data_IF_767555981418
#
_entry.id   IF_767555981418
#
_cell.length_a   1.000
_cell.length_b   1.000
_cell.length_c   1.000
_cell.angle_alpha   90.00
_cell.angle_beta   90.00
_cell.angle_gamma   90.00
#
_symmetry.space_group_name_H-M   'P 1'
#
loop_
_entity.id
_entity.type
_entity.pdbx_description
1 polymer ?
2 non-polymer ?
3 non-polymer ?
4 non-polymer ?
5 non-polymer ?
6 water ?
#
# COMPACT_ATOMS: atom_id res chain seq x y z
N UNK A 4 1.06 8.31 20.96
CA UNK A 4 1.08 9.13 22.23
C UNK A 4 1.56 10.57 21.86
N UNK A 5 2.85 10.83 22.08
CA UNK A 5 3.50 12.05 21.59
C UNK A 5 4.07 11.86 20.15
N UNK A 6 3.68 10.79 19.44
CA UNK A 6 4.09 10.60 18.04
C UNK A 6 3.32 11.53 17.12
N UNK A 7 4.02 12.12 16.15
CA UNK A 7 3.43 13.05 15.19
C UNK A 7 2.72 12.29 14.07
N UNK A 8 1.72 11.53 14.47
CA UNK A 8 0.91 10.70 13.61
C UNK A 8 -0.46 10.47 14.27
N UNK A 9 -1.52 10.51 13.47
CA UNK A 9 -2.88 10.24 13.94
C UNK A 9 -3.15 8.74 13.71
N UNK A 10 -3.52 8.03 14.76
CA UNK A 10 -3.67 6.58 14.63
C UNK A 10 -5.11 6.09 14.73
N UNK A 11 -6.05 7.02 14.82
CA UNK A 11 -7.44 6.63 14.85
C UNK A 11 -8.31 7.65 14.21
N UNK A 12 -9.31 7.19 13.49
CA UNK A 12 -10.28 8.09 12.91
C UNK A 12 -11.16 7.35 11.91
N UNK A 13 -12.29 7.92 11.58
CA UNK A 13 -13.17 7.29 10.60
C UNK A 13 -12.52 7.20 9.23
N UNK A 14 -11.57 8.12 8.95
CA UNK A 14 -10.90 8.17 7.64
C UNK A 14 -9.41 7.84 7.75
N UNK A 15 -9.04 7.22 8.85
CA UNK A 15 -7.68 6.78 9.13
C UNK A 15 -7.58 5.26 9.23
N UNK A 16 -6.73 4.68 8.39
CA UNK A 16 -6.52 3.25 8.32
C UNK A 16 -5.10 2.90 8.65
N UNK A 17 -4.86 1.68 9.17
CA UNK A 17 -3.52 1.24 9.53
C UNK A 17 -3.03 0.33 8.43
N UNK A 18 -1.78 0.51 8.03
CA UNK A 18 -1.13 -0.29 7.02
C UNK A 18 -0.05 -1.08 7.76
N UNK A 19 -0.02 -2.36 7.53
CA UNK A 19 0.93 -3.24 8.21
C UNK A 19 1.27 -4.47 7.34
N UNK A 20 2.27 -5.20 7.79
CA UNK A 20 2.74 -6.44 7.08
C UNK A 20 3.02 -6.25 5.58
N UNK A 21 3.70 -5.16 5.28
CA UNK A 21 4.18 -4.95 3.93
C UNK A 21 5.10 -6.10 3.56
N UNK A 22 4.95 -6.61 2.33
CA UNK A 22 5.86 -7.60 1.76
C UNK A 22 6.14 -7.18 0.34
N UNK A 23 7.29 -7.57 -0.16
CA UNK A 23 7.57 -7.49 -1.59
C UNK A 23 8.74 -8.38 -2.00
N UNK A 24 8.74 -8.79 -3.25
CA UNK A 24 9.83 -9.58 -3.75
C UNK A 24 10.40 -8.89 -4.99
N UNK A 25 11.71 -8.75 -5.00
CA UNK A 25 12.46 -8.24 -6.16
C UNK A 25 13.33 -9.39 -6.67
N UNK A 26 12.90 -10.08 -7.72
CA UNK A 26 13.54 -11.32 -8.18
C UNK A 26 14.93 -11.10 -8.73
N UNK A 27 15.15 -9.88 -9.22
CA UNK A 27 16.45 -9.50 -9.71
C UNK A 27 17.01 -8.29 -9.00
N UNK A 28 16.46 -7.97 -7.83
CA UNK A 28 16.95 -6.92 -6.99
C UNK A 28 16.56 -5.53 -7.45
N UNK A 29 15.68 -5.40 -8.44
CA UNK A 29 15.28 -4.08 -8.97
C UNK A 29 13.79 -3.88 -8.84
N UNK A 30 13.05 -4.25 -9.87
CA UNK A 30 11.56 -4.18 -9.85
C UNK A 30 10.99 -5.26 -8.93
N UNK A 31 9.78 -4.99 -8.41
CA UNK A 31 9.01 -5.98 -7.67
C UNK A 31 8.26 -6.90 -8.67
N UNK A 32 8.11 -8.17 -8.31
CA UNK A 32 7.17 -9.03 -9.02
C UNK A 32 5.99 -9.39 -8.13
N UNK A 33 6.09 -9.02 -6.85
CA UNK A 33 5.05 -9.30 -5.89
C UNK A 33 5.10 -8.20 -4.83
N UNK A 34 3.94 -7.63 -4.48
CA UNK A 34 3.86 -6.58 -3.49
C UNK A 34 2.54 -6.69 -2.77
N UNK A 35 2.55 -6.48 -1.46
CA UNK A 35 1.33 -6.49 -0.70
C UNK A 35 1.43 -5.92 0.69
N UNK A 36 0.27 -5.70 1.30
CA UNK A 36 0.19 -5.14 2.64
C UNK A 36 -1.22 -5.28 3.17
N UNK A 37 -1.38 -5.21 4.47
CA UNK A 37 -2.69 -5.34 5.12
C UNK A 37 -3.22 -3.95 5.40
N UNK A 38 -4.51 -3.77 5.25
CA UNK A 38 -5.20 -2.49 5.55
C UNK A 38 -6.30 -2.74 6.56
N UNK A 39 -6.33 -1.98 7.62
CA UNK A 39 -7.32 -2.16 8.70
C UNK A 39 -7.93 -0.87 9.15
N UNK A 40 -9.23 -0.83 9.33
CA UNK A 40 -9.88 0.33 9.92
C UNK A 40 -9.42 0.53 11.34
N UNK A 41 -9.38 1.77 11.79
CA UNK A 41 -9.02 2.10 13.17
C UNK A 41 -10.21 2.51 14.02
N UNK A 42 -11.39 2.67 13.45
CA UNK A 42 -12.52 3.22 14.14
C UNK A 42 -13.46 2.15 14.74
N UNK A 43 -13.00 0.92 14.87
CA UNK A 43 -13.86 -0.18 15.33
C UNK A 43 -14.72 -0.80 14.24
N UNK A 44 -14.67 -0.29 13.00
CA UNK A 44 -15.32 -1.01 11.91
C UNK A 44 -14.63 -2.31 11.55
N UNK A 45 -15.30 -3.08 10.73
CA UNK A 45 -14.85 -4.40 10.36
C UNK A 45 -13.72 -4.51 9.34
N UNK A 46 -13.45 -3.48 8.58
CA UNK A 46 -12.56 -3.55 7.46
C UNK A 46 -11.14 -4.00 7.84
N UNK A 47 -10.67 -5.03 7.13
CA UNK A 47 -9.41 -5.65 7.40
C UNK A 47 -9.12 -6.56 6.25
N UNK A 48 -8.27 -6.17 5.33
CA UNK A 48 -8.04 -6.97 4.17
C UNK A 48 -6.65 -6.78 3.60
N UNK A 49 -6.31 -7.67 2.67
CA UNK A 49 -5.01 -7.61 1.98
C UNK A 49 -5.13 -6.91 0.66
N UNK A 50 -4.21 -6.01 0.41
CA UNK A 50 -4.11 -5.38 -0.83
C UNK A 50 -2.80 -5.89 -1.48
N UNK A 51 -2.88 -6.50 -2.67
CA UNK A 51 -1.66 -7.02 -3.30
C UNK A 51 -1.75 -7.07 -4.78
N UNK A 52 -0.61 -7.24 -5.40
CA UNK A 52 -0.54 -7.45 -6.83
C UNK A 52 0.71 -8.29 -7.18
N UNK A 53 0.61 -8.99 -8.29
CA UNK A 53 1.71 -9.75 -8.87
C UNK A 53 1.76 -9.58 -10.37
N UNK A 54 2.94 -9.58 -10.92
CA UNK A 54 3.09 -9.61 -12.37
C UNK A 54 4.52 -9.98 -12.62
N UNK A 55 4.85 -10.33 -13.85
CA UNK A 55 6.26 -10.59 -14.19
C UNK A 55 7.07 -9.36 -13.82
N UNK A 56 6.51 -8.18 -14.07
CA UNK A 56 7.21 -6.97 -13.62
C UNK A 56 6.20 -5.92 -13.21
N UNK A 57 6.09 -5.65 -11.91
CA UNK A 57 5.17 -4.60 -11.47
C UNK A 57 5.74 -3.21 -11.81
N UNK A 58 4.88 -2.27 -12.15
CA UNK A 58 5.29 -0.94 -12.54
C UNK A 58 5.03 0.06 -11.40
N UNK A 59 5.95 1.04 -11.27
CA UNK A 59 5.69 2.22 -10.48
C UNK A 59 4.62 3.15 -11.14
N UNK A 60 3.99 3.96 -10.30
CA UNK A 60 2.98 4.89 -10.73
C UNK A 60 1.96 4.32 -11.69
N UNK A 61 1.43 3.16 -11.31
CA UNK A 61 0.38 2.49 -12.07
C UNK A 61 -0.66 1.96 -11.11
N UNK A 62 -1.95 2.12 -11.41
CA UNK A 62 -3.01 1.63 -10.51
C UNK A 62 -3.12 0.13 -10.62
N UNK A 63 -3.16 -0.55 -9.48
CA UNK A 63 -3.48 -1.95 -9.43
C UNK A 63 -4.67 -2.08 -8.50
N UNK A 64 -5.55 -3.03 -8.82
CA UNK A 64 -6.62 -3.37 -7.93
C UNK A 64 -6.04 -3.95 -6.67
N UNK A 65 -6.64 -3.72 -5.52
CA UNK A 65 -6.18 -4.39 -4.31
C UNK A 65 -6.42 -5.90 -4.31
N UNK A 66 -7.42 -6.35 -5.07
CA UNK A 66 -7.77 -7.77 -5.20
C UNK A 66 -8.84 -7.91 -6.32
N UNK A 67 -9.37 -9.10 -6.54
CA UNK A 67 -10.25 -9.37 -7.72
C UNK A 67 -11.51 -8.49 -7.63
N UNK A 68 -12.07 -8.42 -6.44
CA UNK A 68 -13.32 -7.71 -6.25
C UNK A 68 -13.09 -6.24 -5.88
N UNK A 69 -11.89 -5.88 -5.39
CA UNK A 69 -11.75 -4.74 -4.47
C UNK A 69 -12.31 -3.35 -4.88
N UNK A 70 -12.90 -2.69 -3.91
CA UNK A 70 -13.32 -1.34 -4.10
C UNK A 70 -12.12 -0.36 -4.01
N UNK A 71 -10.92 -0.86 -3.75
CA UNK A 71 -9.74 0.01 -3.57
C UNK A 71 -8.72 -0.28 -4.68
N UNK A 72 -8.08 0.80 -5.15
CA UNK A 72 -6.90 0.73 -6.02
C UNK A 72 -5.74 1.26 -5.28
N UNK A 73 -4.54 0.79 -5.66
CA UNK A 73 -3.30 1.33 -5.14
C UNK A 73 -2.24 1.51 -6.21
N UNK A 74 -1.26 2.37 -5.91
CA UNK A 74 -0.10 2.57 -6.71
C UNK A 74 1.11 2.68 -5.79
N UNK A 75 2.30 2.37 -6.28
CA UNK A 75 3.51 2.38 -5.45
C UNK A 75 4.59 3.11 -6.19
N UNK A 76 5.39 3.92 -5.47
CA UNK A 76 6.62 4.49 -5.99
C UNK A 76 7.74 3.78 -5.27
N UNK A 77 8.41 2.87 -5.94
CA UNK A 77 9.40 2.08 -5.24
C UNK A 77 10.61 2.89 -4.85
N UNK A 78 10.91 4.01 -5.54
CA UNK A 78 12.07 4.82 -5.18
C UNK A 78 11.96 5.43 -3.75
N UNK A 79 10.77 5.59 -3.21
CA UNK A 79 10.57 6.27 -1.93
C UNK A 79 9.70 5.42 -0.99
N UNK A 80 9.45 4.16 -1.37
CA UNK A 80 8.51 3.29 -0.66
C UNK A 80 7.21 3.99 -0.41
N UNK A 81 6.70 4.68 -1.42
CA UNK A 81 5.52 5.46 -1.23
C UNK A 81 4.27 4.81 -1.77
N UNK A 82 3.29 4.69 -0.94
CA UNK A 82 2.01 4.13 -1.28
C UNK A 82 0.97 5.21 -1.55
N UNK A 83 0.13 4.99 -2.56
CA UNK A 83 -1.03 5.82 -2.84
C UNK A 83 -2.24 4.90 -2.98
N UNK A 84 -3.31 5.22 -2.25
CA UNK A 84 -4.60 4.51 -2.33
C UNK A 84 -5.63 5.41 -2.94
N UNK A 85 -6.62 4.83 -3.62
CA UNK A 85 -7.71 5.55 -4.14
C UNK A 85 -9.00 4.79 -3.95
N UNK A 86 -10.04 5.48 -3.52
CA UNK A 86 -11.36 4.91 -3.30
C UNK A 86 -12.41 5.85 -3.98
N UNK A 87 -13.06 5.37 -5.00
CA UNK A 87 -14.10 6.14 -5.62
C UNK A 87 -15.47 5.79 -5.02
N UNK A 88 -15.95 6.67 -4.15
CA UNK A 88 -17.16 6.46 -3.35
C UNK A 88 -18.45 6.73 -4.16
N UNK A 89 -18.38 7.68 -5.10
CA UNK A 89 -19.52 8.06 -5.93
C UNK A 89 -19.00 8.76 -7.22
N UNK A 90 -19.94 9.10 -8.08
CA UNK A 90 -19.59 9.79 -9.33
C UNK A 90 -18.72 11.02 -9.02
N UNK A 91 -19.03 11.74 -7.95
CA UNK A 91 -18.36 12.98 -7.58
C UNK A 91 -17.35 12.92 -6.43
N UNK A 92 -17.27 11.81 -5.70
CA UNK A 92 -16.38 11.76 -4.55
C UNK A 92 -15.39 10.65 -4.72
N UNK A 93 -14.12 11.01 -4.67
CA UNK A 93 -13.02 10.09 -4.67
C UNK A 93 -12.10 10.49 -3.55
N UNK A 94 -11.64 9.52 -2.76
CA UNK A 94 -10.64 9.76 -1.72
C UNK A 94 -9.32 9.25 -2.18
N UNK A 95 -8.23 9.92 -1.80
CA UNK A 95 -6.88 9.44 -1.97
C UNK A 95 -6.15 9.50 -0.68
N UNK A 96 -5.06 8.73 -0.53
CA UNK A 96 -4.32 8.74 0.68
C UNK A 96 -2.90 8.30 0.40
N UNK A 97 -1.95 8.80 1.19
CA UNK A 97 -0.57 8.39 0.96
C UNK A 97 0.15 8.04 2.21
N UNK A 98 1.23 7.26 2.04
CA UNK A 98 2.16 6.98 3.12
C UNK A 98 3.48 6.47 2.63
N UNK A 99 4.46 6.42 3.52
CA UNK A 99 5.70 5.72 3.33
C UNK A 99 5.55 4.40 4.07
N UNK A 100 5.98 3.30 3.46
CA UNK A 100 5.93 1.98 4.14
C UNK A 100 7.37 1.52 4.35
N UNK A 101 7.95 1.81 5.52
CA UNK A 101 9.36 1.49 5.72
C UNK A 101 9.53 -0.01 5.70
N UNK A 102 10.59 -0.43 5.04
CA UNK A 102 10.84 -1.86 4.93
C UNK A 102 12.33 -2.20 4.83
N UNK A 103 12.66 -3.46 5.06
CA UNK A 103 14.03 -3.94 4.96
C UNK A 103 14.08 -5.11 3.97
N UNK A 104 15.03 -5.07 3.02
CA UNK A 104 15.20 -6.12 2.04
C UNK A 104 16.41 -6.97 2.35
N UNK A 105 16.28 -8.28 2.16
CA UNK A 105 17.44 -9.17 2.38
C UNK A 105 17.35 -10.31 1.35
N UNK A 106 18.48 -10.95 1.09
CA UNK A 106 18.55 -12.06 0.11
C UNK A 106 17.52 -13.13 0.40
N UNK A 107 16.78 -13.52 -0.63
CA UNK A 107 15.67 -14.48 -0.45
C UNK A 107 16.02 -15.92 -0.72
N UNK A 108 17.18 -16.13 -1.34
CA UNK A 108 17.70 -17.48 -1.66
C UNK A 108 17.33 -18.10 -3.00
N UNK A 109 16.47 -17.44 -3.77
CA UNK A 109 15.93 -18.04 -4.99
C UNK A 109 16.54 -17.33 -6.20
N UNK A 110 17.86 -17.37 -6.26
CA UNK A 110 18.62 -16.70 -7.31
C UNK A 110 19.61 -15.75 -6.70
N UNK A 111 20.67 -15.42 -7.46
CA UNK A 111 21.76 -14.67 -6.88
C UNK A 111 21.40 -13.22 -6.66
N UNK A 112 20.38 -12.65 -7.35
CA UNK A 112 19.92 -11.28 -7.06
C UNK A 112 18.46 -11.17 -6.52
N UNK A 113 18.00 -12.27 -5.92
CA UNK A 113 16.68 -12.35 -5.35
C UNK A 113 16.65 -11.72 -3.94
N UNK A 114 15.74 -10.75 -3.75
CA UNK A 114 15.59 -10.07 -2.47
C UNK A 114 14.14 -10.07 -2.08
N UNK A 115 13.90 -10.25 -0.80
CA UNK A 115 12.57 -10.15 -0.25
C UNK A 115 12.58 -9.02 0.79
N UNK A 116 11.52 -8.20 0.79
CA UNK A 116 11.39 -7.02 1.60
C UNK A 116 10.21 -7.19 2.54
N UNK A 117 10.34 -6.82 3.81
CA UNK A 117 9.20 -6.83 4.67
C UNK A 117 9.15 -5.56 5.54
N UNK A 118 7.91 -5.15 5.87
CA UNK A 118 7.68 -3.94 6.63
C UNK A 118 8.40 -4.04 8.00
N UNK A 119 8.95 -2.93 8.44
CA UNK A 119 9.57 -2.81 9.77
C UNK A 119 8.75 -1.95 10.73
N UNK A 120 7.69 -1.31 10.23
CA UNK A 120 6.84 -0.45 11.03
C UNK A 120 5.50 -0.32 10.39
N UNK A 121 4.47 -0.11 11.21
CA UNK A 121 3.14 0.19 10.66
C UNK A 121 3.14 1.63 10.16
N UNK A 122 2.18 1.98 9.31
CA UNK A 122 1.97 3.35 8.82
C UNK A 122 0.48 3.62 8.91
N UNK A 123 0.09 4.88 9.04
CA UNK A 123 -1.29 5.29 9.10
C UNK A 123 -1.60 6.19 7.94
N UNK A 124 -2.71 5.96 7.26
CA UNK A 124 -3.02 6.81 6.10
C UNK A 124 -4.30 7.59 6.47
N UNK A 125 -4.45 8.77 5.90
CA UNK A 125 -5.68 9.58 6.01
C UNK A 125 -6.30 9.74 4.62
N UNK A 126 -7.54 9.30 4.48
CA UNK A 126 -8.28 9.47 3.25
C UNK A 126 -8.88 10.86 3.14
N UNK A 127 -8.61 11.57 2.03
CA UNK A 127 -9.01 12.94 1.81
C UNK A 127 -9.59 13.09 0.40
N UNK A 128 -10.63 13.95 0.29
CA UNK A 128 -11.41 14.04 -0.90
C UNK A 128 -10.63 14.83 -2.00
N UNK A 129 -10.58 14.29 -3.20
CA UNK A 129 -10.03 15.00 -4.36
C UNK A 129 -10.98 16.02 -4.89
N UNK A 130 -10.52 17.26 -5.08
CA UNK A 130 -11.48 18.23 -5.57
C UNK A 130 -12.04 17.82 -6.93
N UNK A 131 -13.36 18.06 -7.10
CA UNK A 131 -14.09 17.69 -8.31
C UNK A 131 -14.18 19.00 -9.12
N UNK A 132 -13.34 19.15 -10.16
CA UNK A 132 -12.34 18.14 -10.59
C UNK A 132 -10.85 18.68 -10.45
N UNK A 133 -9.90 17.99 -11.11
CA UNK A 133 -8.46 18.36 -11.06
C UNK A 133 -8.05 19.81 -11.51
#
# INVERSE_FOLDING_TARGET
MDTASCPVTTEGDYVWKISEFYGRKPEGTYYNSLGFNIKATNGGTLDFTCSAQADKLEDHKWYSCGENSFMDFSFDSDRSGLLLKQKVSDDITYVATATLPNYCRAGGNGPKDFVCQGVADAYITLVTLPKSS
#
